data_IF_630112465946
#
_entry.id   IF_630112465946
#
_cell.length_a   1.000
_cell.length_b   1.000
_cell.length_c   1.000
_cell.angle_alpha   90.00
_cell.angle_beta   90.00
_cell.angle_gamma   90.00
#
_symmetry.space_group_name_H-M   'P 1'
#
loop_
_entity.id
_entity.type
_entity.pdbx_description
1 polymer ?
#
# COMPACT_ATOMS: atom_id res chain seq x y z
N UNK A 1 5.52 -15.09 -9.24
CA UNK A 1 6.29 -14.06 -8.00
C UNK A 1 4.48 -13.01 -8.48
N UNK A 2 4.32 -12.79 -7.77
CA UNK A 2 3.04 -11.64 -7.55
C UNK A 2 3.81 -10.79 -6.93
N UNK A 3 3.26 -9.72 -7.36
CA UNK A 3 3.57 -7.79 -6.40
C UNK A 3 2.54 -7.65 -6.10
N UNK A 4 2.39 -7.11 -5.20
CA UNK A 4 1.35 -6.86 -4.55
C UNK A 4 1.15 -4.92 -4.34
N UNK A 5 0.48 -4.15 -5.05
CA UNK A 5 0.41 -2.85 -4.31
C UNK A 5 0.27 -2.34 -2.94
N UNK A 6 1.27 -1.41 -2.95
CA UNK A 6 1.13 -0.83 -1.08
C UNK A 6 0.28 -0.39 -0.68
N UNK A 7 -0.74 0.10 -1.36
CA UNK A 7 -2.22 0.48 -1.06
C UNK A 7 -3.16 -0.89 -0.47
N UNK A 8 -2.97 -1.85 -1.28
CA UNK A 8 -3.44 -3.07 -0.88
C UNK A 8 -2.63 -3.72 0.84
N UNK A 9 -2.02 -3.48 0.78
CA UNK A 9 -1.54 -4.06 1.94
C UNK A 9 -1.53 -2.91 3.03
N UNK A 10 -2.26 -1.64 2.66
CA UNK A 10 -2.24 -0.59 3.93
C UNK A 10 -3.89 -0.64 4.24
N UNK A 11 -4.67 -0.87 3.11
CA UNK A 11 -5.87 -1.47 3.38
C UNK A 11 -6.16 -2.52 4.11
N UNK A 12 -5.11 -3.56 3.74
CA UNK A 12 -5.51 -4.85 4.88
C UNK A 12 -5.44 -4.72 6.12
N UNK A 13 -4.22 -4.18 5.97
CA UNK A 13 -3.25 -3.65 7.54
C UNK A 13 -4.56 -3.00 8.63
N UNK A 14 -5.32 -2.26 8.18
CA UNK A 14 -6.37 -1.20 8.34
C UNK A 14 -7.64 -2.09 8.63
N UNK A 15 -7.41 -3.02 7.92
CA UNK A 15 -9.11 -3.81 8.32
C UNK A 15 -9.95 -3.16 7.67
N UNK A 16 -9.61 -2.95 6.16
CA UNK A 16 -10.92 -2.74 5.36
C UNK A 16 -11.11 -3.42 4.37
N UNK A 17 -11.97 -3.60 4.22
CA UNK A 17 -12.61 -5.19 3.96
C UNK A 17 -12.77 -4.83 2.19
N UNK A 18 -11.88 -5.73 1.27
CA UNK A 18 -11.85 -5.06 -0.07
C UNK A 18 -11.76 -6.12 -1.18
N UNK A 19 -12.13 -6.21 -2.52
CA UNK A 19 -12.07 -7.62 -2.82
C UNK A 19 -10.66 -7.92 -2.67
N UNK A 20 -9.77 -7.13 -3.13
CA UNK A 20 -8.05 -6.94 -3.14
C UNK A 20 -7.37 -7.64 -2.05
N UNK A 21 -8.18 -7.38 -1.06
CA UNK A 21 -7.68 -7.65 0.63
C UNK A 21 -8.40 -9.04 0.82
N UNK A 22 -9.24 -9.51 0.02
CA UNK A 22 -9.47 -10.61 0.24
C UNK A 22 -9.00 -11.91 -0.61
N UNK A 23 -8.56 -11.47 -1.69
CA UNK A 23 -7.60 -12.22 -2.61
C UNK A 23 -6.31 -12.12 -2.07
N UNK A 24 -5.37 -11.19 -1.25
CA UNK A 24 -4.78 -11.12 -0.38
C UNK A 24 -4.85 -12.28 0.58
N UNK A 25 -5.56 -12.42 1.52
CA UNK A 25 -5.51 -13.40 2.41
C UNK A 25 -5.60 -15.04 1.81
N UNK A 26 -6.10 -15.11 0.88
CA UNK A 26 -6.09 -16.68 0.62
C UNK A 26 -4.76 -16.66 -0.15
N UNK A 27 -3.65 -15.88 -0.51
CA UNK A 27 -2.44 -15.85 -0.92
C UNK A 27 -1.68 -15.72 -0.06
N UNK A 28 -1.85 -15.19 1.26
CA UNK A 28 -0.89 -15.18 2.43
C UNK A 28 -0.65 -16.53 2.45
N UNK A 29 0.76 -17.28 2.93
CA UNK A 29 0.79 -18.40 3.11
C UNK A 29 0.81 -19.79 2.25
N UNK A 30 0.78 -19.53 0.80
CA UNK A 30 0.50 -20.04 -0.16
C UNK A 30 1.44 -19.44 -1.20
N UNK A 31 1.87 -18.29 -1.53
CA UNK A 31 2.62 -18.52 -2.51
C UNK A 31 3.47 -17.10 -2.08
N UNK A 32 4.40 -17.11 -3.04
CA UNK A 32 5.37 -15.78 -2.60
C UNK A 32 4.97 -14.66 -3.16
N UNK A 33 4.86 -14.08 -2.14
CA UNK A 33 4.47 -12.38 -2.60
C UNK A 33 5.33 -11.22 -1.98
N UNK A 34 5.65 -10.51 -3.32
CA UNK A 34 6.39 -8.96 -3.17
C UNK A 34 5.30 -7.89 -3.27
N UNK A 35 6.24 -6.93 -2.28
CA UNK A 35 5.94 -5.97 -1.95
C UNK A 35 5.83 -4.70 -3.26
N UNK A 36 5.14 -4.90 -3.42
CA UNK A 36 5.02 -3.74 -5.05
C UNK A 36 5.14 -1.69 -4.49
N UNK A 37 6.76 -1.44 -4.50
CA UNK A 37 7.04 -0.07 -3.87
C UNK A 37 6.87 0.43 -5.16
N UNK A 38 5.63 1.22 -5.34
CA UNK A 38 5.83 2.20 -6.34
C UNK A 38 5.07 3.34 -5.50
N UNK A 39 6.54 4.37 -5.11
CA UNK A 39 6.28 5.25 -4.46
C UNK A 39 5.53 6.17 -5.81
N UNK A 40 4.25 6.27 -5.72
CA UNK A 40 3.46 7.47 -6.56
C UNK A 40 3.93 8.93 -5.90
N UNK A 41 4.74 9.67 -6.45
CA UNK A 41 5.56 10.87 -5.97
C UNK A 41 4.25 12.38 -5.48
N UNK A 42 3.25 11.96 -5.31
CA UNK A 42 1.72 12.47 -5.15
C UNK A 42 1.96 12.84 -3.54
N UNK A 43 2.75 11.74 -2.67
CA UNK A 43 3.22 12.21 -1.21
C UNK A 43 3.61 12.96 -0.65
N UNK A 44 5.12 12.95 -1.73
CA UNK A 44 6.12 14.39 -1.17
C UNK A 44 5.79 15.56 -1.11
N UNK A 45 5.06 15.57 -2.18
CA UNK A 45 4.65 17.46 -2.43
C UNK A 45 4.09 17.77 -0.96
N UNK A 46 3.05 17.07 -0.67
CA UNK A 46 1.95 17.27 0.30
C UNK A 46 2.77 17.06 1.92
N UNK A 47 3.47 16.05 2.03
CA UNK A 47 4.65 15.51 2.75
C UNK A 47 5.60 16.32 3.35
N UNK A 48 5.93 17.19 2.37
CA UNK A 48 7.01 18.65 2.27
C UNK A 48 5.65 19.89 2.82
N UNK A 49 4.59 19.98 2.21
CA UNK A 49 3.61 20.79 2.84
C UNK A 49 3.31 20.89 3.80
N UNK A 50 3.16 19.91 4.83
CA UNK A 50 2.55 19.64 5.93
C UNK A 50 3.78 19.60 7.15
N UNK A 51 5.54 19.59 6.33
CA UNK A 51 6.42 19.29 7.18
C UNK A 51 6.24 20.90 7.47
N UNK A 52 6.35 21.71 6.23
CA UNK A 52 6.83 23.13 6.41
C UNK A 52 5.46 24.10 6.19
N UNK A 53 5.00 24.00 6.79
CA UNK A 53 3.55 25.13 6.20
C UNK A 53 3.89 26.47 6.07
N UNK A 54 4.84 26.76 6.57
CA UNK A 54 5.03 28.23 6.64
C UNK A 54 6.56 28.58 5.98
N UNK A 55 6.66 28.71 4.44
CA UNK A 55 8.05 29.58 4.01
C UNK A 55 7.32 30.69 3.64
#
# INVERSE_FOLDING_TARGET
>A
MIVVDSSVWIDYFNGIDTPQTAILDELLGVEPLAIGDLIQPRSCKDFARMAFPNG
#
